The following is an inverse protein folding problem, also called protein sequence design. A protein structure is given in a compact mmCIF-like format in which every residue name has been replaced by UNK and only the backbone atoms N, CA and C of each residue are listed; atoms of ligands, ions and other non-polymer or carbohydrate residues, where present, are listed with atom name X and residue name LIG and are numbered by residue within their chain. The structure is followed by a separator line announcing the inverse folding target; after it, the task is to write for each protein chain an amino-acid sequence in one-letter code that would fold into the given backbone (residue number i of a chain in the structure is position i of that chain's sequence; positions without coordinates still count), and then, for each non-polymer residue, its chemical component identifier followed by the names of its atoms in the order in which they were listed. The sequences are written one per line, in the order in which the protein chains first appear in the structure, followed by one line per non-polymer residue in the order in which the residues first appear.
data_IF_317762548371
#
_entry.id   IF_317762548371
#
_cell.length_a   1.000
_cell.length_b   1.000
_cell.length_c   1.000
_cell.angle_alpha   90.00
_cell.angle_beta   90.00
_cell.angle_gamma   90.00
#
_symmetry.space_group_name_H-M   'P 1'
#
loop_
_entity.id
_entity.type
_entity.pdbx_description
1 polymer ?
#
# COMPACT_ATOMS: atom_id res chain seq x y z
N UNK A 1 -4.38 10.67 16.27
CA UNK A 1 -4.88 10.66 14.80
C UNK A 1 -2.86 10.84 14.06
N UNK A 2 -2.51 9.90 13.55
CA UNK A 2 -1.11 9.63 12.70
C UNK A 2 -1.13 10.50 11.43
N UNK A 3 -1.60 11.64 11.07
CA UNK A 3 -1.30 12.27 10.01
C UNK A 3 0.25 11.65 9.13
N UNK A 4 0.45 10.93 8.63
CA UNK A 4 2.02 9.99 7.84
C UNK A 4 1.70 10.79 6.35
N UNK A 5 2.93 11.40 6.36
CA UNK A 5 3.21 11.77 4.72
C UNK A 5 4.26 11.17 4.29
N UNK A 6 4.09 10.31 2.81
CA UNK A 6 5.12 9.76 2.15
C UNK A 6 5.61 10.84 1.33
N UNK A 7 6.95 11.43 1.93
CA UNK A 7 7.77 12.63 0.75
C UNK A 7 8.84 12.05 0.64
N UNK A 8 9.23 12.38 -0.94
CA UNK A 8 10.70 12.26 -1.46
C UNK A 8 11.05 12.99 -2.68
N UNK A 9 11.67 12.37 -3.23
CA UNK A 9 12.16 13.19 -4.74
C UNK A 9 12.31 11.92 -5.74
N UNK A 10 12.28 12.06 -7.00
CA UNK A 10 12.55 11.53 -8.43
C UNK A 10 13.38 11.95 -8.50
N UNK A 11 14.19 11.76 -9.26
CA UNK A 11 15.63 12.00 -9.34
C UNK A 11 15.73 10.94 -11.33
N UNK A 12 15.45 11.88 -11.94
CA UNK A 12 15.97 11.55 -13.47
C UNK A 12 17.08 12.21 -13.98
N UNK A 13 18.00 10.96 -13.70
CA UNK A 13 19.87 11.28 -14.23
C UNK A 13 19.67 10.26 -15.87
N UNK A 14 20.26 11.21 -16.53
CA UNK A 14 19.78 11.06 -18.17
C UNK A 14 21.69 11.49 -18.61
N UNK A 15 21.90 10.20 -19.32
CA UNK A 15 23.30 10.88 -20.46
C UNK A 15 23.11 11.59 -21.51
N UNK A 16 21.74 11.06 -22.10
CA UNK A 16 21.03 12.10 -23.33
C UNK A 16 20.13 12.64 -23.37
N UNK A 17 19.49 14.01 -24.28
CA UNK A 17 18.62 14.65 -24.07
C UNK A 17 17.39 13.81 -24.37
N UNK A 18 16.39 14.13 -23.91
CA UNK A 18 14.53 13.71 -24.37
C UNK A 18 13.90 14.42 -23.95
N UNK A 19 12.68 14.36 -24.91
CA UNK A 19 11.52 14.51 -24.81
C UNK A 19 10.80 13.76 -23.80
N UNK A 20 9.57 15.04 -23.33
CA UNK A 20 8.70 13.94 -22.53
C UNK A 20 7.45 14.83 -22.02
N UNK A 21 6.40 14.40 -22.86
CA UNK A 21 4.98 14.82 -22.51
C UNK A 21 4.53 15.32 -21.32
N UNK A 22 4.90 14.08 -20.12
CA UNK A 22 4.43 14.27 -18.35
C UNK A 22 5.37 13.44 -17.67
N UNK A 23 5.60 13.77 -16.92
CA UNK A 23 6.35 12.60 -15.91
C UNK A 23 5.14 13.01 -14.60
N UNK A 24 4.53 11.46 -14.55
CA UNK A 24 3.37 10.98 -13.28
C UNK A 24 3.59 9.99 -12.61
N UNK A 25 3.77 10.39 -11.36
CA UNK A 25 3.64 9.61 -10.42
C UNK A 25 2.57 8.69 -9.51
N UNK A 26 2.53 7.66 -9.22
CA UNK A 26 1.14 6.67 -8.88
C UNK A 26 1.72 6.45 -7.57
N UNK A 27 0.79 6.78 -6.25
CA UNK A 27 1.14 5.77 -5.53
C UNK A 27 -0.42 4.82 -5.28
N UNK A 28 -0.03 3.19 -5.47
CA UNK A 28 -0.99 2.33 -5.38
C UNK A 28 -0.70 1.59 -4.40
N UNK A 29 -2.12 0.98 -3.56
CA UNK A 29 -2.21 -0.09 -2.78
C UNK A 29 -3.27 -1.31 -3.23
N UNK A 30 -2.54 -2.16 -2.96
CA UNK A 30 -3.38 -3.61 -3.81
C UNK A 30 -3.41 -4.72 -2.39
N UNK A 31 -4.95 -5.73 -2.91
CA UNK A 31 -4.65 -6.83 -2.27
C UNK A 31 -4.66 -7.42 -3.04
N UNK A 32 -3.73 -8.53 -3.12
CA UNK A 32 -3.64 -10.41 -4.28
C UNK A 32 -4.00 -11.11 -3.93
N UNK A 33 -4.86 -11.70 -3.66
CA UNK A 33 -5.16 -13.22 -2.95
C UNK A 33 -6.74 -13.93 -4.14
N UNK A 34 -6.12 -15.37 -4.18
CA UNK A 34 -6.80 -16.66 -4.55
C UNK A 34 -7.55 -16.21 -6.11
N UNK A 35 -6.75 -15.35 -6.56
CA UNK A 35 -7.12 -14.82 -8.36
C UNK A 35 -7.72 -13.53 -8.15
N UNK A 36 -8.36 -12.72 -6.88
CA UNK A 36 -8.81 -11.84 -7.00
C UNK A 36 -7.96 -10.75 -6.60
N UNK A 37 -8.39 -9.69 -6.94
CA UNK A 37 -7.55 -8.23 -6.99
C UNK A 37 -8.17 -6.95 -6.82
N UNK A 38 -8.13 -6.45 -5.27
CA UNK A 38 -8.75 -5.48 -4.58
C UNK A 38 -7.54 -4.26 -4.76
N UNK A 39 -8.30 -2.64 -4.96
CA UNK A 39 -7.21 -1.81 -5.27
C UNK A 39 -8.19 -0.88 -3.90
N UNK A 40 -6.75 -0.83 -2.86
CA UNK A 40 -7.39 0.10 -1.82
C UNK A 40 -7.12 1.68 -1.94
N UNK A 41 -6.17 1.74 -2.80
CA UNK A 41 -6.11 3.33 -2.88
C UNK A 41 -5.28 3.31 -4.69
N UNK A 42 -5.28 4.67 -5.28
CA UNK A 42 -5.16 4.70 -6.55
C UNK A 42 -4.86 5.98 -6.70
N UNK A 43 -3.91 6.72 -6.35
CA UNK A 43 -3.34 8.48 -6.38
C UNK A 43 -2.34 8.61 -7.48
N UNK A 44 -2.41 9.78 -7.86
CA UNK A 44 -1.16 10.04 -8.77
C UNK A 44 -1.45 11.66 -9.38
N UNK A 45 -0.07 12.16 -9.03
CA UNK A 45 0.41 13.51 -9.02
C UNK A 45 1.33 13.45 -10.72
N UNK A 46 0.93 14.62 -11.17
CA UNK A 46 1.95 14.80 -12.27
C UNK A 46 2.88 15.97 -12.19
N UNK A 47 4.12 15.32 -11.72
CA UNK A 47 5.54 16.11 -11.75
C UNK A 47 5.97 17.21 -12.67
N UNK A 48 5.79 16.72 -14.26
CA UNK A 48 6.37 17.69 -15.15
C UNK A 48 5.37 17.77 -15.93
N UNK A 49 4.64 18.82 -16.63
CA UNK A 49 4.56 19.54 -17.95
C UNK A 49 4.81 20.51 -18.70
N UNK A 50 4.52 20.51 -19.92
CA UNK A 50 5.25 21.37 -20.71
C UNK A 50 4.83 22.90 -20.26
N UNK A 51 6.14 23.55 -20.40
CA UNK A 51 6.07 25.24 -19.47
C UNK A 51 5.27 26.22 -20.08
N UNK A 52 5.41 25.89 -22.01
CA UNK A 52 5.07 27.10 -22.29
C UNK A 52 3.74 27.02 -23.44
N UNK A 53 2.73 27.62 -23.51
CA UNK A 53 1.88 27.82 -24.34
C UNK A 53 1.69 27.36 -25.78
N UNK A 54 0.63 25.81 -25.91
CA UNK A 54 1.57 25.54 -27.33
C UNK A 54 2.92 24.39 -27.58
N UNK A 55 3.09 24.31 -26.80
CA UNK A 55 4.42 23.36 -26.36
C UNK A 55 3.93 22.01 -26.31
N UNK A 56 4.40 20.94 -26.58
CA UNK A 56 3.77 19.18 -26.84
C UNK A 56 4.67 18.54 -25.93
N UNK A 57 5.81 18.85 -25.49
CA UNK A 57 6.82 18.08 -24.70
C UNK A 57 7.68 19.10 -24.27
N UNK A 58 8.31 18.87 -22.51
CA UNK A 58 9.39 19.53 -22.11
C UNK A 58 10.30 18.49 -22.93
N UNK A 59 11.52 19.60 -23.08
CA UNK A 59 13.02 19.10 -23.59
C UNK A 59 13.90 19.16 -21.88
N UNK A 60 14.36 17.91 -21.21
CA UNK A 60 15.32 17.54 -20.23
C UNK A 60 16.52 17.35 -21.27
N UNK A 61 17.52 17.97 -20.28
CA UNK A 61 18.81 17.79 -21.28
C UNK A 61 19.97 16.49 -20.55
N UNK A 62 20.35 15.94 -21.20
CA UNK A 62 21.42 15.08 -21.05
C UNK A 62 22.62 15.37 -20.10
N UNK A 63 23.32 14.72 -19.13
CA UNK A 63 24.63 15.06 -18.49
C UNK A 63 24.36 16.13 -17.21
N UNK A 64 22.71 15.97 -17.17
CA UNK A 64 22.10 16.65 -16.52
C UNK A 64 21.21 16.20 -15.18
N UNK A 65 21.24 16.57 -13.75
CA UNK A 65 20.11 15.42 -12.77
C UNK A 65 18.98 16.88 -12.76
N UNK A 66 17.75 15.70 -13.38
CA UNK A 66 16.15 16.61 -13.02
C UNK A 66 15.57 15.66 -11.77
N UNK A 67 15.37 16.80 -10.74
CA UNK A 67 14.73 16.30 -9.52
C UNK A 67 13.29 17.17 -9.34
N UNK A 68 12.67 15.70 -8.74
CA UNK A 68 11.39 16.44 -8.90
C UNK A 68 10.56 15.84 -7.27
N UNK A 69 10.36 16.97 -6.50
CA UNK A 69 9.61 16.42 -4.85
C UNK A 69 8.42 16.08 -5.02
N UNK A 70 8.04 15.14 -4.41
CA UNK A 70 6.40 14.47 -4.21
C UNK A 70 5.78 14.63 -2.72
N UNK A 71 5.08 14.30 -2.48
CA UNK A 71 4.17 14.04 -1.89
C UNK A 71 3.00 12.88 -1.51
N UNK A 72 2.36 12.62 -0.85
CA UNK A 72 1.69 12.09 -0.74
C UNK A 72 0.64 11.55 0.75
N UNK A 73 -0.42 12.15 1.00
CA UNK A 73 -0.92 11.83 2.13
C UNK A 73 -1.18 10.31 2.37
N UNK A 74 -1.04 9.49 3.25
CA UNK A 74 -1.58 8.08 3.64
C UNK A 74 -2.40 8.62 4.50
N UNK A 75 -4.06 8.14 3.42
CA UNK A 75 -5.27 7.86 4.11
C UNK A 75 -5.16 7.74 6.29
N UNK A 76 -6.18 8.55 6.55
CA UNK A 76 -5.65 8.74 7.63
C UNK A 76 -7.12 7.73 8.23
N UNK A 77 -7.95 7.38 7.29
CA UNK A 77 -9.22 5.96 7.59
C UNK A 77 -8.46 4.86 8.03
N UNK A 78 -9.04 3.30 8.62
CA UNK A 78 -8.40 2.42 9.22
C UNK A 78 -8.42 1.85 8.04
N UNK A 79 -8.41 1.83 6.21
CA UNK A 79 -8.64 1.28 5.42
C UNK A 79 -7.13 0.73 4.67
N UNK A 80 -6.43 1.43 5.25
CA UNK A 80 -5.14 0.79 4.86
C UNK A 80 -4.20 -0.59 5.89
N UNK A 81 -4.46 -1.30 5.52
CA UNK A 81 -4.24 -2.38 6.24
C UNK A 81 -2.51 -2.71 6.11
N UNK A 82 -1.74 -3.04 6.92
CA UNK A 82 -0.20 -3.17 6.78
C UNK A 82 -0.05 -4.25 5.53
N UNK A 83 1.50 -3.99 5.53
CA UNK A 83 1.90 -4.80 4.01
C UNK A 83 2.25 -5.95 4.72
N UNK A 84 1.65 -6.93 4.03
CA UNK A 84 2.24 -8.29 4.41
C UNK A 84 1.93 -9.52 2.92
N UNK A 85 2.87 -10.72 2.82
CA UNK A 85 3.16 -11.70 1.84
C UNK A 85 3.15 -13.07 2.61
N UNK A 86 1.54 -13.83 2.58
CA UNK A 86 1.76 -14.97 2.71
C UNK A 86 1.24 -15.80 1.31
N UNK A 87 2.58 -16.33 1.56
CA UNK A 87 2.67 -17.20 0.49
C UNK A 87 1.37 -17.70 -0.39
N UNK A 88 1.22 -17.98 -1.51
CA UNK A 88 -0.12 -18.51 -1.95
C UNK A 88 -1.57 -18.33 -1.14
N UNK A 89 -1.60 -17.56 -0.77
CA UNK A 89 -2.64 -17.01 0.36
C UNK A 89 -3.16 -15.54 -0.13
N UNK A 90 -1.93 -14.58 0.08
CA UNK A 90 -2.78 -12.85 0.18
C UNK A 90 -1.38 -12.18 -0.77
N UNK A 91 -1.31 -11.64 -1.18
CA UNK A 91 -0.06 -10.23 -0.83
C UNK A 91 -0.82 -8.75 -0.97
N UNK A 92 -0.45 -8.29 0.29
CA UNK A 92 -1.06 -6.66 0.53
C UNK A 92 0.02 -5.98 0.08
N UNK A 93 -0.06 -5.15 -0.81
CA UNK A 93 1.20 -4.04 -0.98
C UNK A 93 0.90 -3.12 -1.89
N UNK A 94 2.09 -1.99 -1.35
CA UNK A 94 1.97 -0.55 -1.82
C UNK A 94 3.02 -0.65 -2.80
N UNK A 95 2.72 0.14 -3.80
CA UNK A 95 3.53 0.56 -4.83
C UNK A 95 3.46 2.26 -5.34
N UNK A 96 4.83 2.68 -5.73
CA UNK A 96 5.29 3.80 -6.06
C UNK A 96 5.74 3.89 -7.44
N UNK A 97 5.02 3.99 -8.62
CA UNK A 97 5.46 4.20 -9.86
C UNK A 97 5.62 5.30 -10.28
N UNK A 98 6.49 5.37 -11.03
CA UNK A 98 7.28 7.09 -11.71
C UNK A 98 7.11 6.31 -13.46
N UNK A 99 6.18 7.13 -14.13
CA UNK A 99 6.20 7.12 -15.78
C UNK A 99 6.15 7.94 -16.51
N UNK A 100 7.56 7.98 -17.31
CA UNK A 100 7.55 9.32 -17.95
C UNK A 100 7.02 9.38 -19.88
N UNK A 101 5.75 9.57 -20.26
CA UNK A 101 5.51 9.71 -21.62
C UNK A 101 6.33 10.64 -22.85
N UNK A 102 6.55 9.65 -23.68
CA UNK A 102 7.39 10.10 -24.80
C UNK A 102 6.34 10.59 -25.83
N UNK A 103 6.69 11.86 -26.84
CA UNK A 103 6.02 12.24 -27.73
C UNK A 103 6.12 11.22 -28.39
N UNK A 104 4.97 10.39 -29.24
CA UNK A 104 4.89 9.64 -30.42
C UNK A 104 6.01 8.35 -30.62
N UNK A 105 5.87 7.71 -30.29
CA UNK A 105 5.66 6.16 -30.53
C UNK A 105 4.35 5.65 -30.64
N UNK A 106 3.82 5.10 -32.12
CA UNK A 106 3.32 4.83 -33.20
C UNK A 106 3.78 3.34 -33.04
N UNK A 107 3.80 2.26 -31.41
CA UNK A 107 3.67 1.03 -31.68
C UNK A 107 3.79 0.50 -30.52
N UNK A 108 2.54 0.08 -29.45
CA UNK A 108 2.87 -0.76 -28.85
C UNK A 108 3.66 -1.26 -27.99
N UNK A 109 4.39 -0.05 -26.88
CA UNK A 109 5.11 -0.51 -25.39
C UNK A 109 4.55 -0.04 -24.57
N UNK A 110 4.81 -0.63 -23.71
CA UNK A 110 4.76 -0.30 -22.08
C UNK A 110 5.88 0.94 -21.89
N UNK A 111 5.23 2.02 -21.54
CA UNK A 111 5.74 3.33 -21.33
C UNK A 111 6.97 3.26 -20.08
N UNK A 112 7.98 2.90 -20.36
CA UNK A 112 9.11 2.94 -19.56
C UNK A 112 8.41 3.26 -17.96
N UNK A 113 8.60 2.42 -17.12
CA UNK A 113 8.30 2.55 -15.50
C UNK A 113 9.31 2.19 -14.74
N UNK A 114 9.80 3.05 -13.58
CA UNK A 114 10.07 3.15 -12.56
C UNK A 114 9.43 2.75 -11.49
N UNK A 115 9.57 1.50 -11.10
CA UNK A 115 8.59 0.61 -9.67
C UNK A 115 9.17 0.36 -8.36
N UNK A 116 8.87 1.30 -7.75
CA UNK A 116 9.47 1.14 -6.13
C UNK A 116 8.22 0.71 -5.32
N UNK A 117 8.43 -0.77 -4.53
CA UNK A 117 7.43 -1.31 -3.25
C UNK A 117 7.66 -0.54 -2.73
N UNK A 118 6.79 -0.33 -1.37
CA UNK A 118 7.04 0.28 0.20
C UNK A 118 6.40 -0.45 1.01
N UNK A 119 6.59 -0.34 2.14
CA UNK A 119 5.69 -0.95 3.23
C UNK A 119 4.78 0.10 4.12
N UNK A 120 3.64 -0.07 3.75
CA UNK A 120 2.61 0.58 4.90
C UNK A 120 2.84 -0.42 6.37
N UNK A 121 2.85 0.10 7.49
CA UNK A 121 2.33 -0.67 8.62
C UNK A 121 1.16 -0.07 9.57
N UNK A 122 0.34 -0.92 9.72
CA UNK A 122 -0.81 -0.58 10.60
C UNK A 122 -0.34 -0.51 11.95
N UNK A 123 -1.11 0.41 12.88
CA UNK A 123 -0.52 0.71 14.08
C UNK A 123 -1.60 -0.18 15.01
N UNK A 124 -1.45 -1.16 15.44
CA UNK A 124 -2.72 -1.64 16.01
C UNK A 124 -2.97 -0.91 17.76
N UNK A 125 -4.01 -0.12 17.88
CA UNK A 125 -3.72 0.65 19.42
C UNK A 125 -4.59 -0.61 19.94
N UNK A 126 -3.84 -1.15 21.14
CA UNK A 126 -4.10 -2.22 21.81
C UNK A 126 -4.96 -1.55 23.05
N UNK A 127 -5.16 -0.17 23.13
CA UNK A 127 -5.52 0.42 24.22
C UNK A 127 -7.24 0.62 24.22
N UNK A 128 -7.56 -0.01 23.33
CA UNK A 128 -8.74 0.27 22.27
C UNK A 128 -10.09 -0.39 23.59
N UNK A 129 -10.97 -0.04 23.61
CA UNK A 129 -11.91 -0.67 24.64
C UNK A 129 -12.06 -2.39 23.82
N UNK A 130 -12.14 -2.63 22.84
CA UNK A 130 -12.77 -4.11 22.17
C UNK A 130 -11.65 -5.04 22.82
N UNK A 131 -10.57 -4.42 22.84
CA UNK A 131 -9.24 -5.17 23.02
C UNK A 131 -9.46 -5.38 24.29
N UNK A 132 -9.72 -5.05 25.42
CA UNK A 132 -9.92 -4.93 26.88
C UNK A 132 -10.55 -5.44 26.93
N UNK A 133 -11.68 -6.19 26.48
CA UNK A 133 -12.95 -7.12 26.82
C UNK A 133 -13.19 -8.34 27.29
N UNK A 134 -13.35 -9.02 28.31
CA UNK A 134 -13.44 -10.13 28.58
C UNK A 134 -13.91 -10.84 27.81
N UNK A 135 -13.72 -12.21 27.72
CA UNK A 135 -14.32 -13.12 26.18
C UNK A 135 -14.49 -14.31 27.38
N UNK A 136 -16.27 -14.37 27.32
CA UNK A 136 -17.04 -15.21 28.16
C UNK A 136 -17.88 -16.08 27.50
N UNK A 137 -17.49 -16.97 26.75
CA UNK A 137 -18.42 -17.76 25.32
C UNK A 137 -18.55 -18.95 26.45
N UNK A 138 -20.16 -19.68 26.28
CA UNK A 138 -20.82 -20.44 26.32
C UNK A 138 -20.84 -21.55 25.09
N UNK A 139 -21.06 -22.52 25.15
CA UNK A 139 -21.51 -23.31 23.88
C UNK A 139 -21.84 -24.69 24.37
N UNK A 140 -22.75 -25.57 23.95
CA UNK A 140 -23.10 -26.45 24.43
C UNK A 140 -22.88 -27.54 23.16
N UNK A 141 -21.73 -28.73 23.56
CA UNK A 141 -21.20 -29.31 22.91
C UNK A 141 -22.01 -30.80 22.85
N UNK A 142 -22.67 -31.41 22.27
CA UNK A 142 -23.32 -32.45 21.87
C UNK A 142 -22.71 -33.53 21.06
N UNK A 143 -22.70 -34.96 21.89
CA UNK A 143 -22.58 -36.03 21.21
C UNK A 143 -24.17 -36.61 19.93
N UNK A 144 -24.20 -37.09 18.95
CA UNK A 144 -25.28 -37.21 18.15
C UNK A 144 -26.41 -38.38 19.10
N UNK A 145 -25.75 -39.11 19.88
CA UNK A 145 -26.52 -39.66 20.32
C UNK A 145 -27.50 -39.72 22.19
N UNK A 146 -28.05 -38.85 21.86
CA UNK A 146 -28.84 -38.57 23.56
C UNK A 146 -28.85 -38.69 24.85
N UNK A 147 -26.88 -38.51 24.97
CA UNK A 147 -26.92 -38.44 26.14
C UNK A 147 -26.34 -36.75 26.61
N UNK A 148 -26.54 -36.64 27.69
CA UNK A 148 -26.15 -35.30 28.29
C UNK A 148 -25.14 -34.18 27.44
N UNK A 149 -25.64 -33.09 27.70
CA UNK A 149 -25.28 -31.75 26.85
C UNK A 149 -23.87 -31.44 27.73
N UNK A 150 -22.77 -31.71 27.17
CA UNK A 150 -21.57 -31.32 27.98
C UNK A 150 -21.68 -29.71 27.57
N UNK A 151 -21.61 -28.99 28.67
CA UNK A 151 -21.43 -27.36 28.77
C UNK A 151 -20.32 -27.03 28.75
N UNK A 152 -19.54 -26.11 27.66
CA UNK A 152 -18.19 -25.74 27.78
C UNK A 152 -18.42 -24.40 27.74
N UNK A 153 -17.51 -24.06 28.70
CA UNK A 153 -17.43 -22.41 29.09
C UNK A 153 -16.06 -21.85 28.88
N UNK A 154 -15.11 -20.94 27.69
CA UNK A 154 -14.56 -20.30 27.34
C UNK A 154 -13.89 -18.92 28.04
N UNK A 155 -13.29 -18.64 28.87
CA UNK A 155 -13.19 -17.25 30.09
C UNK A 155 -12.02 -17.08 29.49
N UNK A 156 -11.60 -15.45 29.21
CA UNK A 156 -10.18 -14.75 28.90
C UNK A 156 -10.13 -13.75 29.40
N UNK A 157 -9.22 -13.37 30.24
CA UNK A 157 -9.32 -12.01 30.88
C UNK A 157 -9.52 -10.57 29.88
N UNK A 158 -9.11 -10.81 28.36
CA UNK A 158 -9.00 -10.09 27.30
C UNK A 158 -9.52 -10.73 25.82
N UNK A 159 -9.81 -9.94 24.99
CA UNK A 159 -9.92 -10.18 23.79
C UNK A 159 -8.42 -10.21 22.97
N UNK A 160 -7.65 -9.43 22.87
CA UNK A 160 -6.26 -9.54 22.48
C UNK A 160 -4.86 -9.31 23.40
N UNK A 161 -4.14 -10.20 22.65
CA UNK A 161 -2.55 -10.58 23.41
C UNK A 161 -1.87 -9.52 22.27
N UNK A 162 -0.99 -9.16 22.72
CA UNK A 162 0.92 -8.58 22.06
C UNK A 162 1.76 -10.06 21.87
N UNK A 163 2.29 -10.56 20.71
CA UNK A 163 3.52 -11.18 21.39
C UNK A 163 4.04 -11.44 22.58
N UNK A 164 4.67 -12.66 23.08
CA UNK A 164 5.50 -12.67 24.42
C UNK A 164 7.04 -12.18 23.56
N UNK A 165 7.94 -11.69 24.98
CA UNK A 165 9.03 -11.46 24.98
C UNK A 165 9.76 -12.94 24.57
N UNK A 166 10.66 -13.43 23.72
CA UNK A 166 11.59 -14.33 24.33
C UNK A 166 12.17 -13.96 24.89
N UNK A 167 12.54 -14.78 25.93
CA UNK A 167 13.85 -14.59 26.71
C UNK A 167 14.77 -15.31 25.95
N UNK A 168 15.82 -14.54 25.46
CA UNK A 168 17.10 -15.15 24.69
C UNK A 168 18.13 -15.05 25.67
#
# INVERSE_FOLDING_TARGET
MYNDFYEGQIILDLSKSIDVQHITLTFKGLIEGQGERVVLMNESKVLALPKKAGQKYSVFSGNQIHTFDFEFKIPDNNNLPSSVKIPKVVDISYTLTAVHKKPKLKLSSTLPAAVKKIKVLDLINIEQLDFKNEINTCCDIGFLNNGLLTQWNIKCPKSAFTPGKYDT
#
